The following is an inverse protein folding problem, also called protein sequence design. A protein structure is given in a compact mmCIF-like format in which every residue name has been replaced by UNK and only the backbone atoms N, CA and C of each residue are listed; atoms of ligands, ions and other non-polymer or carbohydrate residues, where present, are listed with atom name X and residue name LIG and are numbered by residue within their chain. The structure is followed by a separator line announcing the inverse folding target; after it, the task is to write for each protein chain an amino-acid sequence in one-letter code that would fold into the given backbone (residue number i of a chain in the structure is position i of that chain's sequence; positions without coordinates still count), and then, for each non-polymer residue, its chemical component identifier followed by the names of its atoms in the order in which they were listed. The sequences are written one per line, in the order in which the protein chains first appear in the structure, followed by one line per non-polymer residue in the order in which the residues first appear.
data_IF_194286023856
#
_entry.id   IF_194286023856
#
_cell.length_a   1.000
_cell.length_b   1.000
_cell.length_c   1.000
_cell.angle_alpha   90.00
_cell.angle_beta   90.00
_cell.angle_gamma   90.00
#
_symmetry.space_group_name_H-M   'P 1'
#
loop_
_entity.id
_entity.type
_entity.pdbx_description
1 polymer ?
#
# COMPACT_ATOMS: atom_id res chain seq x y z
N UNK A 1 85.49 -36.95 -14.85
CA UNK A 1 84.67 -36.91 -13.35
C UNK A 1 84.31 -35.50 -13.23
N UNK A 2 84.76 -34.16 -13.48
CA UNK A 2 84.05 -33.20 -13.36
C UNK A 2 82.50 -33.05 -14.09
N UNK A 3 82.49 -33.58 -15.41
CA UNK A 3 81.28 -32.56 -16.28
C UNK A 3 79.92 -33.26 -15.93
N UNK A 4 80.00 -34.76 -15.00
CA UNK A 4 78.74 -35.42 -14.58
C UNK A 4 78.40 -34.82 -13.32
N UNK A 5 79.16 -34.22 -12.27
CA UNK A 5 78.76 -33.50 -11.65
C UNK A 5 78.43 -32.23 -11.34
N UNK A 6 78.52 -31.28 -12.29
CA UNK A 6 77.81 -30.23 -12.74
C UNK A 6 76.99 -29.87 -13.26
N UNK A 7 76.21 -31.27 -14.02
CA UNK A 7 75.15 -32.03 -14.76
C UNK A 7 74.24 -32.57 -13.23
N UNK A 8 74.52 -33.11 -12.25
CA UNK A 8 73.77 -33.36 -11.21
C UNK A 8 73.52 -32.48 -10.63
N UNK A 9 74.35 -31.44 -10.05
CA UNK A 9 73.68 -29.90 -9.37
C UNK A 9 73.05 -29.44 -10.59
N UNK A 10 72.66 -29.38 -11.80
CA UNK A 10 71.93 -28.57 -12.72
C UNK A 10 70.66 -29.17 -12.11
N UNK A 11 70.47 -30.16 -12.54
CA UNK A 11 69.14 -30.91 -12.66
C UNK A 11 68.83 -30.88 -11.07
N UNK A 12 69.44 -31.29 -10.10
CA UNK A 12 69.25 -31.48 -8.85
C UNK A 12 68.54 -29.55 -8.36
N UNK A 13 69.36 -28.52 -8.69
CA UNK A 13 68.58 -27.26 -8.62
C UNK A 13 67.02 -26.99 -9.59
N UNK A 14 67.10 -27.88 -10.51
CA UNK A 14 65.87 -27.24 -11.89
C UNK A 14 64.56 -28.42 -10.78
N UNK A 15 64.98 -29.12 -10.33
CA UNK A 15 64.17 -30.39 -9.67
C UNK A 15 63.66 -29.43 -8.16
N UNK A 16 64.46 -28.74 -7.40
CA UNK A 16 64.12 -27.77 -6.41
C UNK A 16 63.47 -26.46 -6.59
N UNK A 17 63.23 -26.14 -8.29
CA UNK A 17 62.97 -25.06 -8.35
C UNK A 17 61.25 -25.58 -9.16
N UNK A 18 61.27 -27.15 -9.18
CA UNK A 18 59.86 -27.70 -9.96
C UNK A 18 59.23 -27.72 -8.50
N UNK A 19 59.49 -28.07 -7.85
CA UNK A 19 59.07 -28.57 -6.51
C UNK A 19 58.52 -27.31 -6.05
N UNK A 20 59.02 -26.04 -5.53
CA UNK A 20 58.77 -24.81 -4.71
C UNK A 20 57.90 -24.31 -5.66
N UNK A 21 57.52 -24.37 -7.11
CA UNK A 21 56.25 -23.98 -7.69
C UNK A 21 55.07 -24.92 -7.72
N UNK A 22 55.50 -26.74 -7.41
CA UNK A 22 54.48 -27.43 -6.92
C UNK A 22 53.61 -27.03 -5.89
N UNK A 23 54.45 -26.93 -4.87
CA UNK A 23 53.94 -26.68 -3.87
C UNK A 23 53.12 -25.08 -3.62
N UNK A 24 53.75 -23.77 -4.44
CA UNK A 24 52.57 -22.59 -4.44
C UNK A 24 51.87 -23.06 -5.31
N UNK A 25 51.24 -23.85 -6.37
CA UNK A 25 50.37 -24.06 -7.28
C UNK A 25 49.43 -24.93 -6.18
N UNK A 26 50.03 -25.85 -5.36
CA UNK A 26 49.10 -26.91 -4.38
C UNK A 26 48.28 -25.99 -3.13
N UNK A 27 49.07 -24.88 -2.81
CA UNK A 27 48.87 -23.99 -1.62
C UNK A 27 47.89 -23.01 -2.37
N UNK A 28 47.58 -22.31 -3.62
CA UNK A 28 46.70 -21.73 -4.33
C UNK A 28 45.29 -22.84 -4.57
N UNK A 29 45.53 -23.88 -5.19
CA UNK A 29 44.58 -24.21 -5.23
C UNK A 29 43.96 -24.98 -3.74
N UNK A 30 44.62 -24.64 -2.69
CA UNK A 30 43.95 -25.37 -1.51
C UNK A 30 42.92 -23.93 -1.05
N UNK A 31 43.53 -23.04 -1.27
CA UNK A 31 42.76 -21.63 -0.83
C UNK A 31 41.70 -21.15 -1.69
N UNK A 32 41.49 -21.90 -2.80
CA UNK A 32 40.53 -22.00 -3.78
C UNK A 32 39.48 -22.49 -3.41
N UNK A 33 39.54 -23.95 -3.33
CA UNK A 33 38.76 -24.83 -2.79
C UNK A 33 38.21 -24.46 -1.43
N UNK A 34 38.51 -24.01 -0.51
CA UNK A 34 38.28 -23.24 0.82
C UNK A 34 36.96 -22.55 0.53
N UNK A 35 37.47 -21.70 -0.44
CA UNK A 35 36.84 -19.97 -0.52
C UNK A 35 35.49 -20.87 -1.16
N UNK A 36 35.34 -21.87 -2.44
CA UNK A 36 34.84 -21.78 -3.25
C UNK A 36 33.29 -23.23 -1.85
N UNK A 37 34.03 -23.79 -1.04
CA UNK A 37 33.35 -24.90 0.27
C UNK A 37 32.32 -23.36 1.08
N UNK A 38 33.29 -22.72 0.98
CA UNK A 38 32.40 -21.53 2.08
C UNK A 38 31.35 -20.43 1.53
N UNK A 39 31.65 -20.70 -0.18
CA UNK A 39 30.87 -20.01 -0.66
C UNK A 39 29.68 -20.43 -1.06
N UNK A 40 29.67 -21.74 -1.35
CA UNK A 40 28.63 -22.94 -1.85
C UNK A 40 28.16 -23.21 -0.36
N UNK A 41 28.33 -23.24 0.84
CA UNK A 41 27.61 -23.23 2.12
C UNK A 41 26.80 -22.25 2.62
N UNK A 42 27.57 -20.83 2.06
CA UNK A 42 26.71 -19.59 2.46
C UNK A 42 25.33 -19.22 1.73
N UNK A 43 25.86 -20.48 -0.05
CA UNK A 43 24.75 -19.94 -0.53
C UNK A 43 23.42 -21.26 -0.57
N UNK A 44 23.61 -22.36 0.18
CA UNK A 44 23.10 -23.77 0.68
C UNK A 44 21.89 -23.18 2.25
N UNK A 45 23.25 -22.47 2.61
CA UNK A 45 22.10 -21.72 3.73
C UNK A 45 20.91 -21.03 3.24
N UNK A 46 21.17 -20.05 2.90
CA UNK A 46 20.65 -18.56 2.40
C UNK A 46 19.33 -19.40 1.59
N UNK A 47 19.55 -20.26 0.64
CA UNK A 47 18.39 -21.22 0.00
C UNK A 47 17.75 -21.65 0.99
N UNK A 48 18.00 -22.30 1.72
CA UNK A 48 17.33 -22.90 3.07
C UNK A 48 16.57 -22.04 3.70
N UNK A 49 17.12 -20.86 4.12
CA UNK A 49 15.98 -20.04 4.89
C UNK A 49 15.10 -19.60 3.68
N UNK A 50 15.25 -19.02 2.77
CA UNK A 50 14.25 -18.64 1.67
C UNK A 50 13.20 -19.33 1.85
N UNK A 51 13.33 -20.77 1.50
CA UNK A 51 12.81 -22.00 1.21
C UNK A 51 11.74 -21.75 2.50
N UNK A 52 12.36 -22.39 4.13
CA UNK A 52 11.57 -22.09 4.72
C UNK A 52 10.45 -20.59 5.26
N UNK A 53 10.77 -19.43 4.97
CA UNK A 53 10.43 -18.44 5.10
C UNK A 53 9.13 -18.43 4.18
N UNK A 54 9.47 -18.75 2.59
CA UNK A 54 8.69 -19.09 1.08
C UNK A 54 7.52 -20.07 1.94
N UNK A 55 7.46 -20.76 2.96
CA UNK A 55 6.83 -21.83 3.37
C UNK A 55 5.86 -21.63 4.08
N UNK A 56 6.37 -20.49 5.40
CA UNK A 56 5.89 -19.82 6.25
C UNK A 56 4.61 -19.04 5.63
N UNK A 57 5.35 -17.90 4.70
CA UNK A 57 4.20 -17.20 4.07
C UNK A 57 3.03 -18.05 3.31
N UNK A 58 3.36 -18.91 2.72
CA UNK A 58 2.52 -19.68 2.26
C UNK A 58 1.72 -20.02 2.71
N UNK A 59 1.64 -20.95 3.88
CA UNK A 59 0.74 -21.15 4.80
C UNK A 59 -0.16 -20.11 5.69
N UNK A 60 0.65 -18.86 5.80
CA UNK A 60 -0.12 -17.91 6.17
C UNK A 60 -0.93 -17.07 5.50
N UNK A 61 -0.76 -17.05 4.40
CA UNK A 61 -1.58 -16.93 2.77
C UNK A 61 -2.61 -17.52 2.93
N UNK A 62 -2.66 -18.34 3.16
CA UNK A 62 -3.18 -19.66 2.99
C UNK A 62 -4.72 -19.58 3.71
N UNK A 63 -4.25 -19.44 4.83
CA UNK A 63 -5.02 -19.15 6.69
C UNK A 63 -5.74 -18.03 6.25
N UNK A 64 -5.28 -16.78 5.72
CA UNK A 64 -6.12 -15.75 5.65
C UNK A 64 -6.72 -15.84 4.47
N UNK A 65 -6.67 -15.98 3.00
CA UNK A 65 -7.53 -16.95 2.16
C UNK A 65 -8.57 -17.43 3.41
N UNK A 66 -8.91 -18.53 4.12
CA UNK A 66 -9.54 -18.88 4.52
C UNK A 66 -10.55 -17.93 4.76
N UNK A 67 -9.94 -17.81 5.89
CA UNK A 67 -10.54 -16.41 6.92
C UNK A 67 -11.42 -15.67 5.69
N UNK A 68 -10.89 -15.02 4.81
CA UNK A 68 -11.80 -14.03 3.56
C UNK A 68 -12.79 -14.82 3.21
N UNK A 69 -12.56 -16.06 2.61
CA UNK A 69 -13.72 -16.52 1.99
C UNK A 69 -14.84 -17.06 3.25
N UNK A 70 -14.33 -17.44 4.75
CA UNK A 70 -15.51 -17.72 5.60
C UNK A 70 -15.79 -15.85 5.97
N UNK A 71 -15.35 -14.77 5.96
CA UNK A 71 -16.18 -13.51 6.32
C UNK A 71 -16.84 -13.35 5.19
N UNK A 72 -17.14 -13.70 3.83
CA UNK A 72 -17.76 -13.30 2.82
C UNK A 72 -18.65 -14.04 2.62
N UNK A 73 -18.58 -15.50 3.04
CA UNK A 73 -19.97 -16.33 3.20
C UNK A 73 -20.83 -15.87 4.20
N UNK A 74 -20.14 -15.17 5.53
CA UNK A 74 -21.10 -14.53 6.54
C UNK A 74 -21.46 -13.72 6.09
N UNK A 75 -21.05 -12.84 5.18
CA UNK A 75 -21.48 -11.52 4.78
C UNK A 75 -22.69 -12.24 3.46
N UNK A 76 -22.17 -13.26 2.92
CA UNK A 76 -23.24 -13.31 1.88
C UNK A 76 -24.90 -14.07 2.74
N UNK A 77 -24.73 -14.60 3.58
CA UNK A 77 -25.64 -15.44 4.19
C UNK A 77 -26.57 -14.61 4.89
N UNK A 78 -25.89 -13.49 5.42
CA UNK A 78 -26.92 -12.66 6.65
C UNK A 78 -26.90 -11.34 5.48
N UNK A 79 -28.59 -11.28 5.74
CA UNK A 79 -28.97 -9.53 4.99
C UNK A 79 -28.42 -8.54 5.49
N UNK A 80 -27.37 -8.04 4.75
CA UNK A 80 -26.44 -6.97 4.71
C UNK A 80 -27.14 -6.00 5.59
N UNK A 81 -27.93 -5.65 5.61
CA UNK A 81 -29.17 -4.47 5.85
C UNK A 81 -30.34 -4.95 6.18
N UNK A 82 -31.20 -4.16 6.97
CA UNK A 82 -32.78 -4.23 7.29
C UNK A 82 -33.78 -4.16 6.20
N UNK A 83 -34.73 -4.75 5.96
CA UNK A 83 -35.48 -4.48 4.53
C UNK A 83 -35.78 -2.79 4.82
N UNK A 84 -35.71 -2.52 5.72
CA UNK A 84 -36.56 -1.22 6.22
C UNK A 84 -35.17 -0.05 5.13
N UNK A 85 -33.92 -0.19 5.87
CA UNK A 85 -32.85 0.48 5.50
C UNK A 85 -32.49 0.58 4.19
N UNK A 86 -33.19 -0.88 3.08
CA UNK A 86 -33.11 -0.92 1.64
C UNK A 86 -34.16 -0.17 1.21
N UNK A 87 -35.19 -0.26 1.74
CA UNK A 87 -36.23 0.27 1.29
C UNK A 87 -36.16 2.12 1.39
N UNK A 88 -35.61 2.62 2.53
CA UNK A 88 -35.49 3.76 2.82
C UNK A 88 -34.34 4.45 1.84
N UNK A 89 -33.48 3.59 1.37
CA UNK A 89 -32.40 4.18 0.26
C UNK A 89 -32.82 4.55 -1.27
N UNK A 90 -33.95 3.19 -1.54
CA UNK A 90 -34.37 3.24 -2.61
C UNK A 90 -35.31 4.17 -2.57
N UNK A 91 -36.18 4.27 -1.97
CA UNK A 91 -37.31 5.36 -1.52
C UNK A 91 -36.63 7.53 -1.42
N UNK A 92 -35.13 6.81 -1.21
CA UNK A 92 -33.87 8.32 -0.89
C UNK A 92 -33.94 8.79 -2.17
N UNK A 93 -33.27 7.59 -3.34
CA UNK A 93 -32.59 7.91 -4.31
C UNK A 93 -33.62 8.22 -5.69
N UNK A 94 -34.53 7.39 -5.32
CA UNK A 94 -35.78 7.43 -6.36
C UNK A 94 -36.45 9.19 -5.88
N UNK A 95 -36.60 9.56 -4.78
CA UNK A 95 -36.86 11.13 -4.27
C UNK A 95 -35.67 12.30 -4.94
N UNK A 96 -34.36 11.88 -5.08
CA UNK A 96 -32.84 12.41 -5.48
C UNK A 96 -33.37 12.13 -7.07
N UNK A 97 -33.73 11.71 -7.81
CA UNK A 97 -33.81 11.76 -9.17
C UNK A 97 -34.58 11.95 -9.96
N UNK A 98 -36.11 12.06 -8.97
CA UNK A 98 -37.18 13.45 -9.07
C UNK A 98 -37.34 14.89 -8.93
N UNK A 99 -35.95 14.66 -8.19
CA UNK A 99 -35.81 16.47 -7.64
C UNK A 99 -34.60 16.76 -8.58
N UNK A 100 -33.93 16.25 -9.56
CA UNK A 100 -32.52 16.47 -10.35
C UNK A 100 -32.91 17.33 -11.37
N UNK A 101 -33.97 17.37 -12.03
CA UNK A 101 -33.96 17.93 -13.24
C UNK A 101 -33.83 19.56 -12.44
N UNK A 102 -35.04 19.88 -11.48
CA UNK A 102 -34.96 20.92 -10.99
C UNK A 102 -33.07 21.42 -10.81
N UNK A 103 -32.94 20.71 -9.92
CA UNK A 103 -31.09 21.17 -10.04
C UNK A 103 -30.46 21.07 -11.04
N UNK A 104 -30.88 20.78 -12.28
CA UNK A 104 -29.97 20.34 -13.75
C UNK A 104 -29.03 21.75 -13.80
N UNK A 105 -30.03 22.79 -14.03
CA UNK A 105 -29.41 23.81 -14.58
C UNK A 105 -28.97 24.65 -13.51
N UNK A 106 -28.71 24.69 -12.68
CA UNK A 106 -28.04 25.00 -11.21
C UNK A 106 -26.74 24.63 -11.45
N UNK A 107 -26.88 22.92 -11.07
CA UNK A 107 -25.64 22.07 -11.21
C UNK A 107 -24.72 22.17 -12.23
N UNK A 108 -25.12 22.59 -13.75
CA UNK A 108 -24.49 23.07 -14.79
C UNK A 108 -24.01 24.13 -14.86
N UNK A 109 -24.30 25.27 -14.12
CA UNK A 109 -24.03 26.64 -13.56
C UNK A 109 -24.74 27.61 -14.44
N UNK A 110 -25.82 27.34 -14.73
CA UNK A 110 -25.92 27.89 -16.06
C UNK A 110 -27.18 28.70 -15.50
N UNK A 111 -28.14 28.05 -14.04
CA UNK A 111 -28.96 28.81 -13.37
C UNK A 111 -29.18 29.00 -11.78
N UNK A 112 -29.85 29.95 -11.39
CA UNK A 112 -30.00 29.86 -9.80
C UNK A 112 -30.48 28.58 -9.30
N UNK A 113 -29.91 28.18 -8.13
CA UNK A 113 -30.65 26.99 -7.31
C UNK A 113 -32.10 27.16 -6.59
N UNK A 114 -32.63 26.13 -7.11
CA UNK A 114 -33.94 25.65 -7.03
C UNK A 114 -34.47 26.44 -5.30
N UNK A 115 -35.65 27.12 -5.17
CA UNK A 115 -35.77 27.50 -3.72
C UNK A 115 -36.63 26.22 -3.43
N UNK A 116 -36.23 25.71 -2.26
CA UNK A 116 -36.76 24.70 -1.88
C UNK A 116 -38.27 24.93 -1.38
N UNK A 117 -39.26 24.32 -1.55
CA UNK A 117 -40.50 24.59 -0.68
C UNK A 117 -40.69 24.78 0.72
N UNK A 118 -40.07 24.66 1.52
CA UNK A 118 -39.36 24.93 2.69
C UNK A 118 -39.05 26.52 2.66
N UNK A 119 -38.04 26.54 1.83
CA UNK A 119 -37.39 28.37 1.47
C UNK A 119 -38.19 28.79 1.44
N UNK A 120 -39.31 28.78 0.74
CA UNK A 120 -40.26 30.00 -0.10
C UNK A 120 -41.35 30.24 1.50
N UNK A 121 -41.60 29.19 1.89
CA UNK A 121 -43.05 29.23 3.25
C UNK A 121 -41.91 30.29 4.35
N UNK A 122 -40.90 30.07 4.61
CA UNK A 122 -39.60 30.63 5.71
C UNK A 122 -39.67 32.06 5.04
N UNK A 123 -39.67 32.69 3.90
CA UNK A 123 -39.56 33.65 3.34
C UNK A 123 -41.02 34.04 3.26
N UNK A 124 -41.95 33.43 2.84
CA UNK A 124 -43.29 34.18 3.11
C UNK A 124 -43.50 34.26 4.70
N UNK A 125 -43.48 33.59 5.48
CA UNK A 125 -43.42 33.67 6.88
C UNK A 125 -42.59 34.98 7.17
N UNK A 126 -41.49 35.21 7.19
CA UNK A 126 -40.35 36.41 7.36
C UNK A 126 -41.14 37.64 6.19
N UNK A 127 -41.68 37.52 5.28
CA UNK A 127 -42.48 38.73 4.74
C UNK A 127 -43.40 39.19 5.36
N UNK A 128 -44.31 38.76 5.65
CA UNK A 128 -45.70 38.59 6.45
C UNK A 128 -45.24 39.08 7.91
N UNK A 129 -44.32 38.39 8.83
CA UNK A 129 -43.47 39.47 10.25
C UNK A 129 -43.31 40.94 9.36
N UNK A 130 -42.63 41.30 8.97
CA UNK A 130 -42.12 42.36 8.21
C UNK A 130 -42.74 43.57 7.74
N UNK A 131 -44.38 43.44 7.53
CA UNK A 131 -45.30 43.97 6.60
C UNK A 131 -46.45 44.61 7.87
N UNK A 132 -46.09 44.11 9.06
CA UNK A 132 -46.50 44.55 10.33
C UNK A 132 -46.15 45.86 11.57
N UNK A 133 -44.65 46.00 11.49
CA UNK A 133 -43.78 46.86 11.91
C UNK A 133 -43.37 48.04 11.18
N UNK A 134 -43.85 49.65 11.62
CA UNK A 134 -43.30 50.51 11.13
C UNK A 134 -41.87 51.23 12.21
N UNK A 135 -40.35 50.53 11.66
CA UNK A 135 -39.34 51.16 12.27
C UNK A 135 -39.20 51.12 13.66
N UNK A 136 -37.73 51.14 13.70
CA UNK A 136 -36.71 51.58 13.67
C UNK A 136 -35.46 50.59 14.20
N UNK A 137 -34.18 51.47 14.19
CA UNK A 137 -32.91 50.46 14.28
C UNK A 137 -32.04 49.83 13.61
N UNK A 138 -31.11 50.18 13.33
CA UNK A 138 -29.86 49.50 12.20
C UNK A 138 -29.06 49.45 13.74
N UNK A 139 -28.67 48.15 14.49
CA UNK A 139 -27.77 47.74 15.18
C UNK A 139 -26.75 46.82 14.62
N UNK A 140 -25.70 47.17 13.77
CA UNK A 140 -24.78 46.67 12.81
C UNK A 140 -23.90 46.38 14.25
N UNK A 141 -24.09 45.24 14.97
CA UNK A 141 -22.78 44.28 16.21
C UNK A 141 -23.01 43.79 14.53
N UNK A 142 -21.30 43.38 14.75
CA UNK A 142 -20.46 42.08 14.13
C UNK A 142 -19.78 41.56 15.05
N UNK A 143 -19.83 40.42 15.34
CA UNK A 143 -19.17 39.46 16.43
C UNK A 143 -17.45 39.11 16.26
N UNK A 144 -16.70 39.66 16.66
CA UNK A 144 -15.65 39.48 17.03
C UNK A 144 -14.94 37.95 16.55
N UNK A 145 -14.40 38.14 15.29
CA UNK A 145 -13.47 37.22 14.79
C UNK A 145 -12.56 36.19 15.94
N UNK A 146 -12.41 34.74 15.99
CA UNK A 146 -10.80 34.64 16.65
C UNK A 146 -9.89 34.58 15.41
N UNK A 147 -8.99 34.80 16.59
CA UNK A 147 -7.59 35.27 15.71
C UNK A 147 -7.10 33.79 15.34
N UNK A 148 -6.42 33.61 14.18
CA UNK A 148 -5.76 31.94 13.77
C UNK A 148 -4.33 32.24 14.51
N UNK A 149 -4.34 30.99 14.97
CA UNK A 149 -3.08 30.27 15.37
C UNK A 149 -2.17 29.97 15.11
#
# INVERSE_FOLDING_TARGET
MSLKLHQMAFYTHEEFELSQKHEDILGKRALLLQQMEAHYEQQKAKKKQQCLMSQAAKERNAQILQDFQNAEKNLQTRQLLHPDIINRETLYWASVERKLPEWEQYLLGKGQPPVSETGRLLRQQRQKTRQQDPSPVQCKGNPPRPKPR
#
